data_IF_714123804898
#
_entry.id   IF_714123804898
#
_cell.length_a   1.000
_cell.length_b   1.000
_cell.length_c   1.000
_cell.angle_alpha   90.00
_cell.angle_beta   90.00
_cell.angle_gamma   90.00
#
_symmetry.space_group_name_H-M   'P 1'
#
loop_
_entity.id
_entity.type
_entity.pdbx_description
1 polymer ?
#
# COMPACT_ATOMS: atom_id res chain seq x y z
N UNK A 1 10.39 4.15 -3.61
CA UNK A 1 9.70 3.25 -4.88
C UNK A 1 8.45 3.40 -3.86
N UNK A 2 7.54 3.10 -4.71
CA UNK A 2 5.94 3.21 -4.63
C UNK A 2 5.34 1.69 -5.36
N UNK A 3 4.82 1.05 -4.06
CA UNK A 3 4.07 -0.53 -4.54
C UNK A 3 2.95 -0.38 -5.55
N UNK A 4 2.21 0.82 -5.31
CA UNK A 4 1.35 0.64 -6.49
C UNK A 4 1.91 0.95 -8.29
N UNK A 5 3.01 1.43 -8.58
CA UNK A 5 3.97 2.01 -9.36
C UNK A 5 4.68 0.62 -10.08
N UNK A 6 4.87 -0.02 -8.83
CA UNK A 6 5.88 -1.01 -9.12
C UNK A 6 4.55 -2.09 -9.81
N UNK A 7 3.99 -2.34 -8.89
CA UNK A 7 2.85 -3.34 -9.51
C UNK A 7 2.34 -2.96 -11.10
N UNK A 8 1.76 -2.02 -10.99
CA UNK A 8 1.50 -1.18 -12.20
C UNK A 8 2.02 -1.68 -13.59
N UNK A 9 3.24 -1.44 -12.97
CA UNK A 9 4.59 -1.47 -14.05
C UNK A 9 4.95 -2.82 -14.35
N UNK A 10 4.06 -3.97 -13.63
CA UNK A 10 4.48 -5.65 -14.23
C UNK A 10 5.26 -6.13 -13.21
N UNK A 11 5.74 -5.90 -12.09
CA UNK A 11 6.73 -6.59 -10.93
C UNK A 11 5.96 -7.14 -9.90
N UNK A 12 6.13 -8.23 -9.64
CA UNK A 12 5.18 -9.12 -8.35
C UNK A 12 5.81 -8.91 -7.44
N UNK A 13 5.37 -8.43 -6.72
CA UNK A 13 5.40 -7.97 -5.51
C UNK A 13 5.16 -8.82 -3.87
N UNK A 14 4.61 -10.24 -4.54
CA UNK A 14 4.57 -11.10 -3.36
C UNK A 14 5.45 -12.08 -3.42
N UNK A 15 6.69 -12.28 -3.60
CA UNK A 15 8.12 -12.28 -3.42
C UNK A 15 8.93 -10.93 -3.37
N UNK A 16 8.26 -10.33 -2.12
CA UNK A 16 9.31 -9.00 -2.23
C UNK A 16 10.84 -8.89 -1.99
N UNK A 17 11.45 -10.50 -1.32
CA UNK A 17 12.73 -10.60 -1.21
C UNK A 17 13.46 -10.57 -2.82
N UNK A 18 12.68 -11.39 -3.32
CA UNK A 18 13.23 -11.20 -4.68
C UNK A 18 12.89 -10.06 -5.46
N UNK A 19 12.46 -9.50 -5.36
CA UNK A 19 12.45 -8.06 -5.75
C UNK A 19 13.70 -7.13 -5.44
N UNK A 20 13.86 -6.79 -4.34
CA UNK A 20 14.58 -6.46 -3.52
C UNK A 20 16.31 -6.78 -4.23
N UNK A 21 16.13 -8.43 -4.50
CA UNK A 21 17.69 -8.80 -5.07
C UNK A 21 17.72 -8.54 -5.95
N UNK A 22 16.80 -8.35 -6.71
CA UNK A 22 16.77 -7.44 -8.08
C UNK A 22 17.14 -6.44 -8.21
N UNK A 23 16.36 -5.52 -7.36
CA UNK A 23 16.58 -4.17 -7.53
C UNK A 23 18.46 -3.74 -6.83
N UNK A 24 18.82 -4.37 -5.83
CA UNK A 24 19.91 -4.45 -5.20
C UNK A 24 20.71 -4.73 -6.31
N UNK A 25 21.31 -5.52 -6.89
CA UNK A 25 21.61 -5.81 -8.37
C UNK A 25 21.56 -4.90 -9.36
N UNK A 26 21.01 -4.20 -9.47
CA UNK A 26 21.23 -3.11 -10.85
C UNK A 26 21.47 -1.35 -10.21
N UNK A 27 20.56 -1.43 -9.37
CA UNK A 27 20.33 0.15 -8.27
C UNK A 27 21.28 0.50 -7.04
N UNK A 28 21.02 -0.78 -6.46
CA UNK A 28 21.86 -0.68 -5.06
C UNK A 28 20.90 -0.55 -3.92
N UNK A 29 20.54 -1.51 -2.75
CA UNK A 29 18.86 -1.34 -1.83
C UNK A 29 19.67 0.46 -1.37
N UNK A 30 20.75 0.27 -1.20
CA UNK A 30 21.01 1.47 -0.35
C UNK A 30 20.51 3.08 -1.21
N UNK A 31 19.95 3.03 -1.88
CA UNK A 31 19.41 4.32 -2.94
C UNK A 31 17.97 3.92 -2.74
N UNK A 32 17.02 3.45 -2.06
CA UNK A 32 15.59 3.08 -1.46
C UNK A 32 15.88 4.12 -0.17
N UNK A 33 15.03 5.46 -0.53
CA UNK A 33 15.34 6.42 0.75
C UNK A 33 13.57 6.73 1.17
N UNK A 34 12.60 5.63 0.51
CA UNK A 34 11.21 5.86 0.99
C UNK A 34 10.51 4.80 0.80
N UNK A 35 9.46 4.03 0.97
CA UNK A 35 9.07 3.51 0.31
C UNK A 35 6.86 3.68 0.60
N UNK A 36 6.82 3.97 -0.46
CA UNK A 36 5.22 4.51 0.05
C UNK A 36 4.54 3.27 -0.42
N UNK A 37 3.40 2.88 0.20
CA UNK A 37 3.14 1.74 0.47
C UNK A 37 1.15 2.38 0.48
N UNK A 38 0.82 2.04 -1.41
CA UNK A 38 -0.46 1.84 -1.75
C UNK A 38 -0.84 0.39 -1.82
N UNK A 39 -2.08 0.41 -2.00
CA UNK A 39 -2.42 -0.74 -2.95
C UNK A 39 -2.99 -0.45 -4.44
N UNK A 40 -2.88 -1.21 -5.36
CA UNK A 40 -3.63 -0.89 -6.54
C UNK A 40 -5.11 -1.09 -7.10
N UNK A 41 -5.87 -0.69 -7.75
CA UNK A 41 -7.48 -0.91 -8.01
C UNK A 41 -6.90 -1.88 -9.15
N UNK A 42 -5.73 -1.77 -9.99
CA UNK A 42 -5.43 -2.38 -11.63
C UNK A 42 -5.07 -3.66 -11.17
N UNK A 43 -4.95 -4.54 -11.86
CA UNK A 43 -4.17 -5.69 -12.16
C UNK A 43 -2.46 -5.47 -12.69
N UNK A 44 -1.87 -6.20 -11.95
CA UNK A 44 -0.34 -6.42 -12.24
C UNK A 44 -0.09 -6.03 -13.59
N UNK A 45 0.82 -5.54 -14.28
CA UNK A 45 0.95 -4.58 -15.56
C UNK A 45 0.36 -3.45 -16.45
N UNK A 46 -0.67 -3.27 -15.46
CA UNK A 46 -1.65 -2.30 -15.96
C UNK A 46 -1.41 -1.59 -16.52
N UNK A 47 -0.17 -0.46 -16.26
CA UNK A 47 0.16 0.55 -16.63
C UNK A 47 -0.43 1.68 -16.37
N UNK A 48 -1.34 1.45 -15.42
CA UNK A 48 -2.42 2.85 -15.02
C UNK A 48 -1.71 2.88 -13.69
N UNK A 49 -2.09 4.54 -13.12
CA UNK A 49 -1.18 4.43 -11.66
C UNK A 49 -2.33 4.71 -10.72
N UNK A 50 -3.29 4.25 -10.07
CA UNK A 50 -4.19 4.57 -9.48
C UNK A 50 -3.93 3.41 -7.90
N UNK A 51 -3.76 4.64 -7.06
CA UNK A 51 -4.16 3.81 -5.36
C UNK A 51 -5.21 3.24 -5.09
N UNK A 52 -5.42 2.31 -4.26
CA UNK A 52 -6.61 2.00 -3.61
C UNK A 52 -5.77 1.85 -2.15
N UNK A 53 -6.84 2.08 -1.13
CA UNK A 53 -6.62 1.47 -0.16
C UNK A 53 -6.25 0.13 0.55
N UNK A 54 -5.41 0.08 1.62
CA UNK A 54 -4.79 -1.06 1.84
C UNK A 54 -5.80 -2.02 1.96
N UNK A 55 -5.21 -3.30 1.74
CA UNK A 55 -5.91 -4.45 1.87
C UNK A 55 -6.93 -4.69 0.68
N UNK A 56 -7.48 -3.39 0.19
CA UNK A 56 -8.68 -3.84 -0.94
C UNK A 56 -8.31 -3.56 -2.48
N UNK A 57 -7.10 -3.49 -2.98
CA UNK A 57 -6.95 -3.34 -3.99
C UNK A 57 -6.32 -4.80 -4.25
N UNK A 58 -5.87 -5.39 -5.35
CA UNK A 58 -4.87 -5.77 -5.96
C UNK A 58 -3.55 -6.86 -5.59
N UNK A 59 -3.05 -5.46 -4.84
CA UNK A 59 -1.76 -6.23 -4.34
C UNK A 59 -2.10 -7.16 -2.70
N UNK A 60 -2.98 -6.54 -1.93
CA UNK A 60 -3.41 -7.33 -0.77
C UNK A 60 -2.80 -6.54 0.11
N UNK A 61 -3.41 -7.09 1.63
CA UNK A 61 -2.86 -6.49 2.81
C UNK A 61 -1.53 -7.25 3.51
N UNK A 62 -1.37 -8.37 3.35
CA UNK A 62 -0.29 -9.43 3.00
C UNK A 62 0.76 -9.44 2.56
N UNK A 63 1.00 -8.44 1.54
CA UNK A 63 1.71 -8.27 0.76
C UNK A 63 2.32 -7.16 1.49
N UNK A 64 1.50 -6.08 1.50
CA UNK A 64 2.13 -4.89 1.82
C UNK A 64 2.38 -4.92 3.59
N UNK A 65 1.82 -5.87 4.26
CA UNK A 65 1.76 -5.74 5.60
C UNK A 65 3.74 -6.15 5.53
N UNK A 66 4.32 -7.29 4.77
CA UNK A 66 5.37 -8.00 4.36
C UNK A 66 6.26 -6.73 3.72
N UNK A 67 6.14 -6.04 3.44
CA UNK A 67 6.88 -5.08 2.50
C UNK A 67 7.36 -3.81 3.73
N UNK A 68 6.45 -3.51 4.37
CA UNK A 68 6.09 -2.76 5.66
C UNK A 68 7.09 -3.37 6.67
N UNK A 69 7.44 -4.34 7.03
CA UNK A 69 8.33 -5.32 7.97
C UNK A 69 9.66 -5.62 7.87
N UNK A 70 9.61 -5.41 6.28
CA UNK A 70 10.64 -6.14 5.64
C UNK A 70 12.33 -5.50 6.29
N UNK A 71 12.71 -6.57 6.70
CA UNK A 71 14.21 -6.61 7.78
C UNK A 71 15.16 -5.51 6.84
N UNK A 72 14.99 -5.48 5.34
CA UNK A 72 16.12 -4.81 4.50
C UNK A 72 15.78 -3.04 4.69
N UNK A 73 14.33 -3.08 5.01
CA UNK A 73 14.09 -1.68 4.85
C UNK A 73 13.69 -1.00 6.35
N UNK A 74 13.84 -1.86 6.94
CA UNK A 74 13.45 -1.19 8.93
C UNK A 74 14.17 0.13 8.97
N UNK A 75 15.09 0.23 8.47
CA UNK A 75 14.96 2.28 8.65
C UNK A 75 14.56 3.26 7.97
N UNK A 76 13.85 2.75 6.49
CA UNK A 76 13.84 3.32 5.95
C UNK A 76 12.14 3.81 6.01
N UNK A 77 11.87 5.12 5.99
CA UNK A 77 10.42 5.44 5.85
C UNK A 77 9.26 5.07 5.43
N UNK A 78 8.06 4.47 5.97
CA UNK A 78 6.94 4.18 5.46
C UNK A 78 5.83 5.41 4.84
N UNK A 79 5.34 5.51 3.28
CA UNK A 79 4.35 6.41 3.51
C UNK A 79 3.19 6.35 3.04
N UNK A 80 2.37 6.71 3.47
CA UNK A 80 0.53 6.51 2.79
C UNK A 80 0.17 7.43 1.73
N UNK A 81 0.02 7.54 0.29
CA UNK A 81 -0.85 8.11 -0.48
C UNK A 81 -1.90 7.55 -0.76
N UNK A 82 -2.86 6.98 0.18
CA UNK A 82 -4.14 6.33 -0.51
C UNK A 82 -5.08 6.90 -0.71
N UNK A 83 -5.95 7.29 -1.25
CA UNK A 83 -7.09 7.78 -1.47
C UNK A 83 -8.21 7.90 -0.08
N UNK A 84 -8.47 8.94 -0.14
CA UNK A 84 -9.99 9.45 0.95
C UNK A 84 -10.77 8.55 0.68
N UNK A 85 -11.44 8.42 1.81
CA UNK A 85 -12.75 7.41 1.80
C UNK A 85 -14.26 8.10 1.68
N UNK A 86 -14.81 7.76 0.96
CA UNK A 86 -16.91 8.58 1.24
C UNK A 86 -17.42 7.58 2.17
N UNK A 87 -18.91 8.05 2.04
CA UNK A 87 -20.00 7.16 2.38
C UNK A 87 -20.19 6.04 2.18
N UNK A 88 -19.22 5.55 1.08
CA UNK A 88 -19.66 4.27 0.75
C UNK A 88 -18.22 3.66 -0.23
N UNK A 89 -18.00 2.30 -0.53
CA UNK A 89 -16.83 2.32 -1.54
C UNK A 89 -16.85 2.91 -2.61
N UNK A 90 -18.30 3.50 -3.45
CA UNK A 90 -18.23 3.72 -4.60
C UNK A 90 -19.16 4.93 -4.61
N UNK A 91 -19.26 5.70 -3.79
CA UNK A 91 -19.21 7.08 -2.99
C UNK A 91 -17.86 7.47 -3.90
N UNK A 92 -17.98 8.79 -4.97
CA UNK A 92 -17.26 9.69 -5.61
C UNK A 92 -16.33 10.88 -4.81
N UNK A 93 -17.11 11.26 -3.93
CA UNK A 93 -17.06 11.87 -2.52
C UNK A 93 -16.44 11.87 -1.81
N UNK A 94 -15.11 12.15 -1.67
CA UNK A 94 -14.11 11.70 -0.98
C UNK A 94 -13.13 12.26 -0.34
N UNK A 95 -14.19 12.59 1.20
CA UNK A 95 -13.59 13.82 1.98
C UNK A 95 -13.37 12.95 3.61
N UNK A 96 -13.33 11.78 3.88
CA UNK A 96 -12.72 11.47 5.19
C UNK A 96 -11.34 10.78 4.52
N UNK A 97 -10.26 11.24 5.37
CA UNK A 97 -8.76 11.00 5.81
C UNK A 97 -8.79 9.00 6.02
N UNK A 98 -8.59 8.21 5.50
CA UNK A 98 -7.75 7.07 5.45
C UNK A 98 -6.72 6.24 6.74
N UNK A 99 -5.69 7.40 6.71
CA UNK A 99 -4.66 6.91 6.96
C UNK A 99 -4.00 6.38 8.73
N UNK A 100 -4.92 7.10 9.34
CA UNK A 100 -5.05 6.69 11.08
C UNK A 100 -5.31 5.08 11.15
N UNK A 101 -6.23 4.85 10.18
CA UNK A 101 -6.83 3.76 10.42
C UNK A 101 -5.79 2.46 9.59
N UNK A 102 -5.59 2.58 8.65
CA UNK A 102 -4.49 2.10 7.47
C UNK A 102 -3.26 1.85 8.65
N UNK A 103 -2.65 2.76 9.23
CA UNK A 103 -1.61 2.93 10.07
C UNK A 103 -2.03 1.77 10.92
N UNK A 104 -2.89 1.63 11.85
CA UNK A 104 -3.43 0.76 12.94
C UNK A 104 -3.64 -0.25 12.01
N UNK A 105 -3.74 -0.94 10.78
CA UNK A 105 -3.96 -2.02 10.44
C UNK A 105 -2.24 -2.57 10.53
N UNK A 106 -1.68 -2.00 9.99
CA UNK A 106 -0.10 -2.17 9.73
C UNK A 106 -0.06 -2.53 11.34
N UNK A 107 0.18 -1.75 12.83
CA UNK A 107 0.22 -1.96 13.93
C UNK A 107 -0.07 -3.29 14.53
N UNK A 108 -1.32 -3.78 14.18
CA UNK A 108 -2.27 -4.56 14.60
C UNK A 108 -1.63 -6.10 13.70
N UNK A 109 -0.96 -5.67 12.88
CA UNK A 109 -0.87 -6.91 11.74
C UNK A 109 -2.11 -7.56 11.18
N UNK A 110 -3.21 -6.66 11.30
CA UNK A 110 -4.70 -7.39 11.00
C UNK A 110 -5.05 -6.09 10.15
N UNK A 111 -5.62 -6.90 8.87
CA UNK A 111 -6.47 -6.33 7.71
C UNK A 111 -7.85 -6.24 8.53
N UNK A 112 -8.46 -4.57 8.48
CA UNK A 112 -10.19 -3.94 9.01
C UNK A 112 -10.51 -4.27 8.25
N UNK A 113 -11.48 -5.37 8.45
CA UNK A 113 -12.85 -5.44 7.22
C UNK A 113 -13.68 -4.81 6.95
N UNK A 114 -13.90 -3.83 8.12
CA UNK A 114 -15.01 -2.63 8.51
C UNK A 114 -14.48 -1.11 8.04
N UNK A 115 -13.26 -1.48 7.07
CA UNK A 115 -12.48 -0.10 7.22
C UNK A 115 -13.08 1.11 6.62
N UNK A 116 -13.89 1.11 6.13
CA UNK A 116 -15.05 2.13 5.15
C UNK A 116 -16.16 2.32 6.06
N UNK A 117 -16.80 1.37 7.35
CA UNK A 117 -17.40 2.09 8.35
C UNK A 117 -16.89 2.49 9.53
N UNK A 118 -15.90 2.24 9.92
CA UNK A 118 -15.20 2.42 11.05
C UNK A 118 -14.51 4.05 10.49
N UNK A 119 -13.88 4.82 9.44
CA UNK A 119 -13.46 5.38 9.33
C UNK A 119 -14.93 6.34 8.72
N UNK A 120 -15.51 5.93 8.23
CA UNK A 120 -17.10 7.22 8.09
C UNK A 120 -17.74 7.52 9.54
N UNK A 121 -17.58 6.68 10.42
CA UNK A 121 -18.22 6.55 11.77
C UNK A 121 -17.27 7.47 12.75
N UNK A 122 -16.10 7.23 12.34
CA UNK A 122 -15.35 8.19 13.29
C UNK A 122 -14.98 9.97 13.16
N UNK A 123 -15.17 9.82 11.42
CA UNK A 123 -15.63 11.07 11.10
C UNK A 123 -16.59 12.12 11.14
N UNK A 124 -18.08 11.32 11.25
CA UNK A 124 -18.88 11.65 11.10
C UNK A 124 -20.18 12.24 12.47
#
# INVERSE_FOLDING_TARGET
IDTCHLNDAGYDLSDFNAFLETFDGIVGIDNIFCVHLNDSKNIIGSHKDRHENLGLGTIGFNTQLNICYNEKLKDVPKILETPYTGESKDDSTRIYPPYKFEIEMFKNSKFNENLYEDIKNYYK
#
